data_IF_800204974421
#
_entry.id   IF_800204974421
#
_cell.length_a   1.000
_cell.length_b   1.000
_cell.length_c   1.000
_cell.angle_alpha   90.00
_cell.angle_beta   90.00
_cell.angle_gamma   90.00
#
_symmetry.space_group_name_H-M   'P 1'
#
loop_
_entity.id
_entity.type
_entity.pdbx_description
1 polymer ?
#
# COMPACT_ATOMS: atom_id res chain seq x y z
N UNK A 1 10.55 2.59 11.24
CA UNK A 1 10.40 1.16 10.19
C UNK A 1 11.60 1.58 8.90
N UNK A 2 12.48 1.47 8.44
CA UNK A 2 13.09 1.57 8.02
C UNK A 2 13.43 1.20 6.17
N UNK A 3 14.46 1.41 5.16
CA UNK A 3 14.67 1.03 3.75
C UNK A 3 15.21 -0.17 4.02
N UNK A 4 15.42 -1.18 4.79
CA UNK A 4 15.58 -2.42 4.94
C UNK A 4 14.21 -3.29 4.70
N UNK A 5 13.00 -2.70 4.95
CA UNK A 5 11.70 -3.37 5.43
C UNK A 5 11.29 -3.96 3.89
N UNK A 6 11.91 -3.14 2.68
CA UNK A 6 11.33 -3.50 1.15
C UNK A 6 12.43 -4.48 0.39
N UNK A 7 13.82 -4.30 0.82
CA UNK A 7 14.48 -5.67 0.44
C UNK A 7 14.18 -7.10 0.78
N UNK A 8 13.85 -7.06 2.32
CA UNK A 8 13.30 -7.98 3.13
C UNK A 8 12.51 -8.87 2.66
N UNK A 9 11.31 -7.88 2.41
CA UNK A 9 9.79 -8.31 1.74
C UNK A 9 10.13 -9.12 0.52
N UNK A 10 10.94 -8.57 -0.34
CA UNK A 10 11.14 -9.70 -1.60
C UNK A 10 12.16 -10.02 -1.87
N UNK A 11 12.64 -11.84 -1.21
CA UNK A 11 14.48 -12.36 -1.39
C UNK A 11 14.71 -12.64 -2.41
N UNK A 12 13.90 -12.79 -3.57
CA UNK A 12 14.75 -13.03 -4.79
C UNK A 12 15.18 -12.00 -5.37
N UNK A 13 14.86 -10.54 -5.13
CA UNK A 13 15.35 -9.36 -5.89
C UNK A 13 16.68 -9.24 -5.25
N UNK A 14 16.64 -8.88 -3.65
CA UNK A 14 17.30 -8.62 -2.78
C UNK A 14 19.06 -9.69 -2.49
N UNK A 15 18.54 -10.75 -3.06
CA UNK A 15 19.35 -12.00 -2.93
C UNK A 15 19.96 -11.39 -4.14
N UNK A 16 19.61 -11.48 -5.40
CA UNK A 16 20.18 -11.01 -6.54
C UNK A 16 21.29 -9.88 -6.53
N UNK A 17 20.79 -8.63 -6.17
CA UNK A 17 21.63 -7.51 -5.77
C UNK A 17 22.50 -7.85 -4.52
N UNK A 18 22.16 -8.86 -3.32
CA UNK A 18 23.54 -8.68 -2.51
C UNK A 18 24.29 -9.49 -2.95
N UNK A 19 24.18 -10.12 -4.10
CA UNK A 19 25.15 -11.05 -4.72
C UNK A 19 26.17 -10.28 -5.99
N UNK A 20 25.04 -9.47 -6.72
CA UNK A 20 25.79 -8.19 -7.39
C UNK A 20 26.67 -7.86 -6.85
N UNK A 21 26.67 -7.07 -4.90
CA UNK A 21 27.51 -6.12 -3.94
C UNK A 21 29.02 -7.18 -3.80
N UNK A 22 28.86 -8.81 -3.77
CA UNK A 22 29.73 -10.11 -3.48
C UNK A 22 30.30 -10.58 -4.82
N UNK A 23 30.78 -9.45 -5.75
CA UNK A 23 31.93 -10.48 -6.33
C UNK A 23 33.20 -10.47 -5.67
N UNK A 24 33.53 -10.79 -5.06
CA UNK A 24 34.56 -12.42 -4.52
C UNK A 24 34.22 -13.44 -3.64
N UNK A 25 34.61 -14.65 -4.12
CA UNK A 25 34.61 -16.29 -3.35
C UNK A 25 33.27 -16.61 -3.35
N UNK A 26 33.73 -17.83 -4.00
CA UNK A 26 32.58 -19.20 -3.83
C UNK A 26 32.48 -19.57 -2.07
N UNK A 27 31.82 -20.79 -1.65
CA UNK A 27 30.77 -21.54 -2.48
C UNK A 27 30.10 -22.51 -2.00
N UNK A 28 29.23 -23.09 -2.21
CA UNK A 28 28.04 -23.81 -1.77
C UNK A 28 28.56 -25.32 -1.11
N UNK A 29 27.55 -25.96 -0.13
CA UNK A 29 26.65 -27.00 -0.47
C UNK A 29 25.51 -27.18 0.49
N UNK A 30 24.49 -28.38 -0.17
CA UNK A 30 23.67 -29.15 0.63
C UNK A 30 24.01 -29.58 1.76
N UNK A 31 23.11 -30.38 2.60
CA UNK A 31 22.01 -30.78 2.68
C UNK A 31 20.81 -31.03 3.48
N UNK A 32 20.09 -31.69 4.58
CA UNK A 32 18.70 -32.00 3.47
C UNK A 32 17.49 -31.82 4.15
N UNK A 33 16.47 -32.68 4.06
CA UNK A 33 15.27 -32.65 4.95
C UNK A 33 14.58 -33.89 5.24
N UNK A 34 13.85 -34.37 6.33
CA UNK A 34 13.15 -35.43 6.38
C UNK A 34 12.13 -35.43 6.85
N UNK A 35 11.15 -35.94 5.93
CA UNK A 35 9.35 -35.90 5.90
C UNK A 35 8.57 -35.86 7.52
N UNK A 36 7.77 -34.97 7.80
CA UNK A 36 6.36 -35.80 8.36
C UNK A 36 5.32 -35.07 7.22
N UNK A 37 4.62 -36.08 6.88
CA UNK A 37 3.30 -35.87 5.98
C UNK A 37 2.24 -36.37 7.26
N UNK A 38 1.14 -35.13 7.14
CA UNK A 38 -0.26 -35.49 7.96
C UNK A 38 -1.14 -34.20 7.56
N UNK A 39 -1.75 -34.25 7.13
CA UNK A 39 -3.42 -33.44 6.34
C UNK A 39 -3.18 -32.68 7.39
N UNK A 40 -3.33 -31.53 6.10
CA UNK A 40 -3.29 -29.64 5.61
C UNK A 40 -4.83 -29.47 6.57
N UNK A 41 -5.10 -28.78 7.61
CA UNK A 41 -6.22 -27.70 7.59
C UNK A 41 -6.34 -27.20 6.19
N UNK A 42 -7.40 -26.69 6.14
CA UNK A 42 -8.04 -25.56 5.07
C UNK A 42 -7.58 -24.32 5.97
N UNK A 43 -7.21 -23.52 4.98
CA UNK A 43 -7.28 -21.84 5.12
C UNK A 43 -7.59 -21.57 6.48
N UNK A 44 -7.13 -20.27 6.81
CA UNK A 44 -7.39 -19.23 8.12
C UNK A 44 -8.49 -19.32 7.44
N UNK A 45 -9.54 -19.35 8.66
CA UNK A 45 -11.04 -19.30 8.71
C UNK A 45 -11.15 -17.49 8.19
N UNK A 46 -12.11 -16.81 7.43
CA UNK A 46 -12.02 -15.56 6.73
C UNK A 46 -12.65 -14.89 8.76
N UNK A 47 -12.19 -13.74 8.46
CA UNK A 47 -12.65 -13.12 9.34
C UNK A 47 -14.06 -12.76 9.46
N UNK A 48 -14.81 -12.78 10.42
CA UNK A 48 -16.69 -13.40 10.02
C UNK A 48 -16.99 -12.01 9.51
N UNK A 49 -17.74 -12.20 8.15
CA UNK A 49 -17.99 -10.89 7.69
C UNK A 49 -19.29 -10.81 8.09
N UNK A 50 -19.56 -9.28 8.39
CA UNK A 50 -20.98 -8.85 8.97
C UNK A 50 -21.93 -8.54 7.77
N UNK A 51 -21.10 -8.11 6.44
CA UNK A 51 -21.93 -7.92 5.22
C UNK A 51 -22.28 -8.90 4.20
N UNK A 52 -23.53 -9.34 4.66
CA UNK A 52 -23.87 -10.97 3.33
C UNK A 52 -23.18 -10.53 1.90
N UNK A 53 -22.95 -11.88 1.84
CA UNK A 53 -22.38 -12.36 0.33
C UNK A 53 -23.21 -12.20 -0.75
N UNK A 54 -23.50 -10.91 -1.02
CA UNK A 54 -23.71 -10.61 -2.71
C UNK A 54 -22.67 -11.16 -3.87
N UNK A 55 -23.07 -11.45 -4.74
CA UNK A 55 -22.39 -11.50 -5.91
C UNK A 55 -21.58 -10.04 -6.26
N UNK A 56 -20.61 -9.44 -6.50
CA UNK A 56 -20.06 -8.53 -6.79
C UNK A 56 -20.17 -8.12 -7.78
N UNK A 57 -20.91 -7.00 -8.47
CA UNK A 57 -20.95 -6.45 -9.47
C UNK A 57 -19.22 -6.30 -10.53
N UNK A 58 -19.72 -6.62 -11.71
CA UNK A 58 -18.32 -6.04 -12.50
C UNK A 58 -18.87 -4.76 -13.17
N UNK A 59 -17.80 -4.22 -13.15
CA UNK A 59 -17.42 -2.84 -13.20
C UNK A 59 -16.66 -2.58 -14.48
N UNK A 60 -17.58 -3.04 -15.87
CA UNK A 60 -17.46 -3.19 -17.52
C UNK A 60 -16.54 -1.74 -18.08
N UNK A 61 -15.47 -1.69 -18.29
CA UNK A 61 -14.34 -1.07 -18.86
C UNK A 61 -13.97 0.31 -17.99
N UNK A 62 -14.04 -0.01 -16.45
CA UNK A 62 -13.74 0.60 -15.48
C UNK A 62 -12.12 1.59 -15.39
N UNK A 63 -12.47 2.52 -15.57
CA UNK A 63 -10.82 3.46 -15.72
C UNK A 63 -9.97 3.72 -14.32
N UNK A 64 -9.19 3.56 -14.29
CA UNK A 64 -8.11 3.61 -12.86
C UNK A 64 -8.13 5.03 -12.20
N UNK A 65 -8.55 6.31 -12.91
CA UNK A 65 -8.64 7.14 -12.50
C UNK A 65 -10.32 7.94 -11.39
N UNK A 66 -11.35 6.16 -11.46
CA UNK A 66 -12.26 5.85 -11.13
C UNK A 66 -12.10 5.96 -9.21
N UNK A 67 -11.03 5.33 -8.66
CA UNK A 67 -10.73 4.99 -7.40
C UNK A 67 -9.52 6.15 -6.71
N UNK A 68 -8.54 6.42 -7.77
CA UNK A 68 -7.59 6.84 -7.67
C UNK A 68 -7.86 8.39 -6.56
N UNK A 69 -6.61 8.63 -5.08
CA UNK A 69 -7.09 9.31 -4.43
C UNK A 69 -6.20 10.44 -5.29
N UNK A 70 -6.78 12.00 -5.47
CA UNK A 70 -6.52 12.84 -5.86
C UNK A 70 -5.25 13.45 -5.88
N UNK A 71 -4.68 13.02 -4.52
CA UNK A 71 -3.28 13.49 -3.88
C UNK A 71 -2.12 12.43 -4.64
N UNK A 72 -2.03 11.34 -5.20
CA UNK A 72 -1.90 10.47 -6.00
C UNK A 72 -1.47 11.03 -7.13
N UNK A 73 -2.54 11.25 -7.99
CA UNK A 73 -2.41 11.79 -9.17
C UNK A 73 -1.25 13.19 -9.36
N UNK A 74 -2.14 13.38 -8.73
CA UNK A 74 -1.22 15.28 -8.38
C UNK A 74 0.14 15.26 -7.62
N UNK A 75 0.40 14.20 -6.98
CA UNK A 75 1.94 13.67 -6.46
C UNK A 75 2.77 13.56 -7.85
N UNK A 76 2.58 12.39 -8.47
CA UNK A 76 2.48 11.60 -9.56
C UNK A 76 3.02 12.73 -10.53
N UNK A 77 2.16 14.01 -11.19
CA UNK A 77 2.22 14.97 -12.13
C UNK A 77 3.44 16.01 -11.47
N UNK A 78 3.68 16.49 -9.79
CA UNK A 78 4.73 17.03 -9.90
C UNK A 78 5.67 16.48 -10.09
N UNK A 79 5.85 15.01 -9.65
CA UNK A 79 7.08 14.36 -9.91
C UNK A 79 7.50 14.15 -11.14
N UNK A 80 6.45 14.11 -12.21
CA UNK A 80 7.25 14.01 -13.42
C UNK A 80 7.97 15.31 -13.70
N UNK A 81 7.13 16.75 -13.30
CA UNK A 81 7.76 17.95 -13.04
C UNK A 81 9.56 17.95 -13.19
N UNK A 82 9.80 16.83 -12.06
CA UNK A 82 11.53 17.09 -11.49
C UNK A 82 12.17 16.99 -12.57
N UNK A 83 13.25 18.02 -13.28
CA UNK A 83 14.38 18.15 -13.98
C UNK A 83 14.80 16.84 -13.81
N UNK A 84 15.26 16.14 -15.02
CA UNK A 84 15.52 15.16 -15.17
C UNK A 84 15.41 13.62 -15.07
N UNK A 85 13.97 13.76 -14.35
CA UNK A 85 13.36 12.27 -13.77
C UNK A 85 12.88 11.71 -15.00
N UNK A 86 12.59 11.37 -16.24
CA UNK A 86 12.67 11.43 -17.33
C UNK A 86 13.67 10.44 -17.24
N UNK A 87 14.93 11.28 -17.72
CA UNK A 87 16.25 11.04 -18.03
C UNK A 87 16.40 9.64 -16.99
N UNK A 88 15.86 9.48 -15.54
CA UNK A 88 16.31 8.39 -14.70
C UNK A 88 15.80 7.36 -14.92
N UNK A 89 14.34 7.82 -15.04
CA UNK A 89 13.27 6.74 -15.48
C UNK A 89 14.20 5.97 -16.51
N UNK A 90 14.54 6.25 -17.92
CA UNK A 90 14.82 5.37 -19.16
C UNK A 90 15.79 4.86 -19.16
N UNK A 91 16.71 5.37 -17.72
CA UNK A 91 17.99 4.82 -17.97
C UNK A 91 17.65 3.36 -16.85
N UNK A 92 16.66 3.66 -16.19
CA UNK A 92 16.41 2.36 -14.99
C UNK A 92 16.04 1.35 -16.03
N UNK A 93 14.64 1.98 -16.52
CA UNK A 93 14.45 0.49 -17.49
C UNK A 93 14.93 0.04 -18.38
N UNK A 94 16.19 0.97 -18.95
CA UNK A 94 17.25 0.38 -19.97
C UNK A 94 18.11 -0.57 -19.43
N UNK A 95 18.64 -0.39 -17.77
CA UNK A 95 19.46 -1.07 -17.05
C UNK A 95 18.50 -2.38 -16.73
N UNK A 96 17.43 -2.39 -16.37
CA UNK A 96 16.88 -3.22 -15.52
C UNK A 96 16.09 -4.50 -16.00
N UNK A 97 15.59 -3.66 -17.57
CA UNK A 97 14.53 -4.43 -18.52
C UNK A 97 14.01 -5.95 -17.94
N UNK A 98 12.73 -5.54 -18.49
CA UNK A 98 11.41 -6.41 -16.81
C UNK A 98 12.07 -7.89 -16.92
N UNK A 99 12.36 -8.52 -18.61
CA UNK A 99 12.78 -9.94 -18.40
C UNK A 99 13.62 -10.23 -17.37
N UNK A 100 14.50 -9.63 -17.05
CA UNK A 100 15.60 -9.92 -16.10
C UNK A 100 14.73 -10.03 -14.90
N UNK A 101 13.71 -9.54 -13.90
CA UNK A 101 13.15 -9.15 -12.73
C UNK A 101 12.44 -10.69 -13.02
N UNK A 102 11.06 -10.95 -13.72
CA UNK A 102 10.45 -11.91 -13.88
C UNK A 102 11.05 -13.42 -14.23
N UNK A 103 12.25 -13.52 -14.61
CA UNK A 103 13.33 -14.34 -14.77
C UNK A 103 13.41 -14.48 -13.33
N UNK A 104 13.83 -13.68 -12.50
CA UNK A 104 14.83 -13.89 -10.99
C UNK A 104 13.23 -14.75 -9.92
N UNK A 105 12.07 -14.33 -10.40
CA UNK A 105 11.16 -14.47 -9.87
C UNK A 105 10.47 -16.08 -9.99
N UNK A 106 10.75 -16.35 -11.35
CA UNK A 106 10.06 -17.89 -12.00
C UNK A 106 11.60 -18.89 -11.44
N UNK A 107 12.88 -18.39 -10.83
CA UNK A 107 13.77 -19.43 -10.70
C UNK A 107 13.74 -19.54 -8.74
N UNK A 108 12.80 -18.60 -8.18
CA UNK A 108 13.53 -18.64 -6.93
C UNK A 108 11.72 -18.86 -6.44
N UNK A 109 10.63 -18.32 -7.22
CA UNK A 109 9.09 -18.57 -6.04
C UNK A 109 8.32 -19.29 -7.00
N UNK A 110 7.35 -20.31 -6.96
CA UNK A 110 6.22 -20.58 -6.99
C UNK A 110 5.00 -20.01 -8.30
N UNK A 111 4.88 -19.93 -9.71
CA UNK A 111 3.99 -19.96 -10.30
C UNK A 111 2.80 -19.95 -9.90
N UNK A 112 1.95 -19.36 -9.82
CA UNK A 112 0.34 -19.62 -9.80
C UNK A 112 -0.64 -20.23 -10.77
N UNK A 113 -1.30 -21.33 -10.49
CA UNK A 113 -2.01 -20.96 -11.75
C UNK A 113 -3.46 -21.84 -11.86
N UNK A 114 -4.26 -22.40 -13.11
CA UNK A 114 -5.53 -23.28 -12.72
C UNK A 114 -5.10 -24.94 -12.17
N UNK A 115 -3.87 -25.03 -12.46
CA UNK A 115 -3.06 -26.46 -11.81
C UNK A 115 -2.23 -26.47 -10.41
N UNK A 116 -2.22 -24.95 -10.33
CA UNK A 116 -0.97 -24.79 -9.19
C UNK A 116 -1.51 -23.53 -8.90
N UNK A 117 -2.14 -23.77 -7.30
CA UNK A 117 -2.68 -23.31 -5.97
C UNK A 117 -3.95 -22.35 -7.05
N UNK A 118 -4.64 -23.49 -7.49
CA UNK A 118 -6.22 -23.26 -8.31
C UNK A 118 -7.11 -22.39 -7.71
N UNK A 119 -7.27 -22.47 -6.47
CA UNK A 119 -8.09 -21.41 -5.92
C UNK A 119 -7.18 -19.79 -5.44
N UNK A 120 -6.26 -19.64 -4.97
CA UNK A 120 -5.95 -18.24 -5.33
C UNK A 120 -5.55 -17.86 -6.86
N UNK A 121 -5.49 -18.92 -8.03
CA UNK A 121 -5.56 -18.24 -9.36
C UNK A 121 -7.39 -17.74 -9.67
N UNK A 122 -8.13 -18.52 -9.04
CA UNK A 122 -9.47 -18.31 -9.21
C UNK A 122 -10.03 -16.97 -8.48
N UNK A 123 -9.57 -16.64 -7.18
CA UNK A 123 -9.64 -15.28 -6.75
C UNK A 123 -8.78 -14.27 -7.46
N UNK A 124 -7.51 -14.68 -8.13
CA UNK A 124 -7.42 -13.49 -9.11
C UNK A 124 -8.58 -13.20 -10.39
N UNK A 125 -8.39 -14.63 -11.12
CA UNK A 125 -9.46 -14.50 -12.11
C UNK A 125 -11.01 -13.71 -11.80
N UNK A 126 -11.65 -13.51 -10.23
CA UNK A 126 -12.22 -13.07 -10.10
C UNK A 126 -12.25 -11.72 -10.06
N UNK A 127 -10.79 -11.49 -9.24
CA UNK A 127 -10.74 -9.48 -8.93
C UNK A 127 -10.39 -8.54 -10.01
N UNK A 128 -9.48 -9.41 -11.63
CA UNK A 128 -9.45 -9.14 -12.46
C UNK A 128 -11.29 -9.17 -13.45
N UNK A 129 -11.76 -10.07 -13.07
CA UNK A 129 -13.27 -10.13 -14.37
C UNK A 129 -14.10 -8.84 -13.25
N UNK A 130 -14.05 -8.48 -11.93
CA UNK A 130 -15.08 -7.43 -11.46
C UNK A 130 -14.32 -6.31 -11.97
N UNK A 131 -13.09 -5.80 -11.61
CA UNK A 131 -12.09 -4.59 -12.84
C UNK A 131 -12.38 -4.72 -14.08
N UNK A 132 -13.07 -5.34 -14.58
CA UNK A 132 -12.91 -5.47 -16.02
C UNK A 132 -10.68 -5.11 -17.10
N UNK A 133 -10.40 -6.53 -16.04
CA UNK A 133 -8.90 -6.64 -16.78
C UNK A 133 -8.17 -7.48 -16.83
N UNK A 134 -7.29 -7.61 -17.73
CA UNK A 134 -6.31 -9.04 -18.23
C UNK A 134 -5.95 -9.58 -16.39
N UNK A 135 -6.05 -10.81 -16.56
CA UNK A 135 -4.87 -11.54 -15.30
C UNK A 135 -3.47 -11.03 -15.52
N UNK A 136 -3.13 -10.55 -14.52
CA UNK A 136 -1.64 -10.72 -14.78
C UNK A 136 -0.80 -11.96 -14.26
N UNK A 137 0.09 -12.30 -14.39
CA UNK A 137 1.23 -13.40 -13.72
C UNK A 137 0.97 -13.43 -12.33
N UNK A 138 1.19 -14.42 -11.66
CA UNK A 138 1.01 -14.23 -9.91
C UNK A 138 2.07 -15.54 -9.54
N UNK A 139 2.91 -15.25 -8.12
CA UNK A 139 3.86 -16.04 -7.78
C UNK A 139 3.72 -15.91 -6.44
N UNK A 140 4.01 -16.51 -5.47
CA UNK A 140 4.37 -17.06 -4.22
C UNK A 140 5.90 -17.25 -4.20
N UNK A 141 5.76 -16.26 -3.33
CA UNK A 141 7.53 -16.55 -2.68
C UNK A 141 7.20 -16.70 -1.09
N UNK A 142 8.19 -17.78 -0.49
CA UNK A 142 8.21 -18.02 0.84
C UNK A 142 9.48 -17.26 1.25
N UNK A 143 8.52 -16.87 2.40
CA UNK A 143 9.05 -16.13 3.76
C UNK A 143 8.71 -15.77 4.89
N UNK A 144 8.69 -15.56 5.70
CA UNK A 144 7.80 -15.70 7.13
C UNK A 144 7.21 -13.94 6.98
N UNK A 145 7.74 -12.96 6.27
CA UNK A 145 6.93 -11.39 6.74
C UNK A 145 5.73 -11.21 5.56
N UNK A 146 4.44 -11.37 6.00
CA UNK A 146 3.35 -10.58 5.77
C UNK A 146 3.48 -9.94 4.70
N UNK A 147 3.44 -9.84 3.38
CA UNK A 147 3.19 -9.05 2.39
C UNK A 147 3.04 -9.62 0.97
N UNK A 148 2.16 -8.34 0.18
CA UNK A 148 2.54 -8.47 -0.93
C UNK A 148 2.92 -7.19 -1.82
N UNK A 149 2.93 -7.66 -3.18
CA UNK A 149 3.46 -6.71 -4.41
C UNK A 149 3.32 -6.66 -5.49
N UNK A 150 2.98 -5.46 -6.10
CA UNK A 150 2.69 -5.37 -7.86
C UNK A 150 4.20 -5.39 -8.48
N UNK A 151 4.90 -5.92 -9.04
CA UNK A 151 6.12 -5.47 -9.45
C UNK A 151 6.56 -5.93 -11.27
N UNK A 152 6.93 -4.93 -11.68
CA UNK A 152 7.18 -5.00 -12.95
C UNK A 152 6.89 -3.50 -13.89
N UNK A 153 7.23 -3.31 -14.87
CA UNK A 153 7.51 -2.51 -16.02
C UNK A 153 6.31 -2.30 -16.83
N UNK A 154 6.46 -2.84 -17.48
CA UNK A 154 6.01 -3.67 -19.46
C UNK A 154 4.36 -4.59 -19.49
N UNK A 155 5.03 -5.53 -18.61
CA UNK A 155 4.03 -6.34 -18.02
C UNK A 155 4.18 -6.84 -16.96
N UNK A 156 3.61 -6.11 -16.00
CA UNK A 156 3.75 -6.30 -14.31
C UNK A 156 2.87 -7.70 -14.12
N UNK A 157 3.47 -8.19 -12.48
CA UNK A 157 3.16 -9.60 -11.70
C UNK A 157 2.80 -9.51 -10.46
N UNK A 158 2.13 -9.93 -10.28
CA UNK A 158 1.78 -9.94 -8.48
C UNK A 158 2.72 -11.20 -8.02
N UNK A 159 3.32 -10.81 -6.74
CA UNK A 159 3.57 -11.42 -6.08
C UNK A 159 3.52 -11.69 -4.48
N UNK A 160 2.84 -12.58 -3.91
CA UNK A 160 2.30 -12.83 -2.45
C UNK A 160 3.12 -13.46 -1.52
N UNK A 161 3.47 -13.19 -0.16
CA UNK A 161 4.41 -13.88 0.05
C UNK A 161 3.58 -15.44 1.35
N UNK A 162 4.31 -16.24 1.13
CA UNK A 162 3.36 -17.68 1.66
C UNK A 162 2.86 -17.17 3.20
N UNK A 163 3.78 -16.48 3.98
CA UNK A 163 3.00 -16.06 5.43
C UNK A 163 1.86 -15.24 5.39
N UNK A 164 1.58 -14.62 4.37
CA UNK A 164 -0.14 -13.50 3.97
C UNK A 164 -1.25 -14.70 3.87
N UNK A 165 -0.62 -15.57 3.19
CA UNK A 165 -1.61 -16.93 2.87
C UNK A 165 -1.96 -17.81 4.09
N UNK A 166 -0.92 -17.52 4.69
CA UNK A 166 -0.89 -18.55 5.96
C UNK A 166 -2.28 -17.84 6.90
N UNK A 167 -1.99 -16.21 6.80
CA UNK A 167 -3.00 -15.96 7.76
C UNK A 167 -4.23 -15.15 7.16
N UNK A 168 -4.72 -15.32 5.94
CA UNK A 168 -5.90 -14.62 5.83
C UNK A 168 -6.19 -15.63 4.73
N UNK A 169 -8.08 -15.21 5.16
CA UNK A 169 -8.87 -16.20 4.38
C UNK A 169 -9.22 -15.80 3.11
N UNK A 170 -10.20 -16.46 2.07
CA UNK A 170 -10.31 -16.18 0.79
C UNK A 170 -10.88 -14.45 0.09
N UNK A 171 -11.43 -14.22 1.52
CA UNK A 171 -11.78 -12.62 1.35
C UNK A 171 -11.15 -12.19 1.08
N UNK A 172 -10.15 -11.79 2.27
CA UNK A 172 -8.97 -11.05 2.76
C UNK A 172 -8.12 -10.97 1.71
N UNK A 173 -7.56 -12.52 0.85
CA UNK A 173 -6.76 -12.75 -0.10
C UNK A 173 -7.24 -12.30 -1.92
N UNK A 174 -9.01 -11.94 -1.41
CA UNK A 174 -9.40 -11.04 -2.76
C UNK A 174 -9.20 -9.81 -2.58
N UNK A 175 -8.83 -9.25 -1.55
CA UNK A 175 -8.98 -7.86 -1.30
C UNK A 175 -7.58 -7.38 -1.55
N UNK A 176 -6.34 -8.44 -0.99
CA UNK A 176 -4.69 -8.00 -1.11
C UNK A 176 -4.85 -8.26 -2.50
N UNK A 177 -5.59 -8.78 -3.31
CA UNK A 177 -5.09 -9.21 -4.89
C UNK A 177 -5.57 -7.84 -5.48
N UNK A 178 -7.21 -7.58 -5.37
CA UNK A 178 -7.98 -6.13 -5.85
C UNK A 178 -6.94 -4.59 -5.50
N UNK A 179 -6.19 -4.72 -4.52
CA UNK A 179 -4.98 -3.94 -3.68
C UNK A 179 -3.77 -4.19 -5.24
N UNK A 180 -2.96 -4.99 -5.30
CA UNK A 180 -2.10 -5.39 -6.16
C UNK A 180 -2.66 -5.19 -7.71
N UNK A 181 -3.43 -5.91 -8.10
CA UNK A 181 -4.33 -5.27 -9.54
C UNK A 181 -4.36 -3.88 -9.37
N UNK A 182 -4.90 -3.26 -8.88
CA UNK A 182 -4.95 -1.67 -8.61
C UNK A 182 -3.67 -0.98 -8.75
N UNK A 183 -2.89 -0.98 -8.10
CA UNK A 183 -1.08 -0.86 -8.50
C UNK A 183 -0.62 -1.47 -9.85
N UNK A 184 -1.64 -2.31 -10.66
CA UNK A 184 -0.91 -2.52 -12.10
C UNK A 184 -1.89 -1.43 -13.23
N UNK A 185 -3.41 -1.17 -12.44
CA UNK A 185 -4.10 -0.61 -13.88
C UNK A 185 -4.08 0.66 -13.47
N UNK A 186 -3.60 1.22 -12.54
CA UNK A 186 -3.07 2.67 -12.36
C UNK A 186 -1.43 2.67 -12.41
N UNK A 187 -0.74 2.04 -13.38
CA UNK A 187 0.38 2.19 -13.64
C UNK A 187 1.51 2.09 -12.25
N UNK A 188 0.99 2.24 -11.45
CA UNK A 188 1.81 2.34 -10.08
C UNK A 188 3.03 1.65 -10.07
N UNK A 189 2.99 0.03 -10.39
CA UNK A 189 4.61 -0.86 -10.66
C UNK A 189 5.31 -0.27 -11.01
N UNK A 190 5.65 0.47 -11.85
CA UNK A 190 6.60 1.13 -12.48
C UNK A 190 7.54 1.89 -11.68
N UNK A 191 6.59 2.99 -11.21
CA UNK A 191 7.42 4.31 -10.05
C UNK A 191 7.76 3.65 -8.79
N UNK A 192 7.07 2.72 -8.53
CA UNK A 192 7.42 1.46 -7.20
C UNK A 192 8.75 1.08 -7.55
N UNK A 193 8.38 0.22 -8.83
CA UNK A 193 10.32 -0.72 -9.32
C UNK A 193 11.02 0.47 -9.37
N UNK A 194 10.57 1.60 -9.88
CA UNK A 194 11.83 2.79 -9.95
C UNK A 194 12.12 3.11 -8.25
N UNK A 195 11.62 3.40 -7.29
CA UNK A 195 11.56 3.79 -5.63
C UNK A 195 12.28 2.61 -4.97
N UNK A 196 11.94 1.05 -5.35
CA UNK A 196 12.46 -0.39 -4.79
C UNK A 196 14.39 -0.30 -5.26
N UNK A 197 14.24 0.15 -6.44
CA UNK A 197 15.52 0.18 -6.66
C UNK A 197 16.43 1.75 -6.70
N UNK A 198 16.13 2.45 -6.37
CA UNK A 198 16.99 3.89 -5.62
C UNK A 198 17.18 3.25 -4.51
N UNK A 199 16.41 2.89 -3.61
CA UNK A 199 16.77 2.21 -2.19
C UNK A 199 17.79 1.43 -2.39
N UNK A 200 17.65 0.70 -3.08
CA UNK A 200 18.57 -0.83 -3.25
C UNK A 200 19.99 -0.58 -3.55
N UNK A 201 19.60 0.60 -4.22
CA UNK A 201 21.12 1.32 -5.30
C UNK A 201 21.64 2.28 -4.17
N UNK A 202 21.04 3.28 -3.48
CA UNK A 202 21.34 4.55 -3.24
C UNK A 202 22.31 4.07 -1.85
N UNK A 203 22.78 2.70 -1.19
CA UNK A 203 23.87 2.53 0.04
C UNK A 203 24.47 3.46 -0.06
N UNK A 204 24.98 3.12 1.60
CA UNK A 204 25.94 4.39 2.07
C UNK A 204 27.02 4.01 1.20
N UNK A 205 27.66 3.72 0.57
CA UNK A 205 28.51 3.65 -0.43
C UNK A 205 28.74 4.94 -1.13
N UNK A 206 27.91 6.03 -1.21
CA UNK A 206 27.86 6.83 -2.68
C UNK A 206 27.32 7.72 -1.65
N UNK A 207 27.97 9.15 -1.11
CA UNK A 207 27.45 9.97 -0.45
C UNK A 207 26.64 10.57 -1.19
N UNK A 208 27.44 11.13 -2.20
CA UNK A 208 27.08 12.27 -3.21
C UNK A 208 26.06 12.28 -3.87
N UNK A 209 25.59 10.89 -4.44
CA UNK A 209 24.71 10.49 -5.11
C UNK A 209 23.58 10.11 -4.39
N UNK A 210 23.41 10.02 -2.99
CA UNK A 210 22.64 9.88 -1.84
C UNK A 210 21.77 11.32 -1.80
N UNK A 211 22.57 12.50 -1.73
CA UNK A 211 22.18 13.83 -1.55
C UNK A 211 21.27 14.40 -2.89
N UNK A 212 21.87 13.92 -4.27
CA UNK A 212 21.07 14.61 -5.25
C UNK A 212 20.00 13.62 -5.36
N UNK A 213 19.76 12.55 -4.98
CA UNK A 213 18.51 12.14 -4.83
C UNK A 213 17.67 12.14 -4.55
N UNK A 214 18.10 12.38 -2.77
CA UNK A 214 17.33 12.74 -1.79
C UNK A 214 16.07 13.14 -1.98
N UNK A 215 15.86 14.74 -2.87
CA UNK A 215 14.25 14.86 -3.13
C UNK A 215 13.72 14.27 -3.97
N UNK A 216 13.70 13.66 -4.72
CA UNK A 216 13.40 12.77 -5.68
C UNK A 216 12.51 11.40 -4.68
N UNK A 217 13.53 11.36 -4.09
CA UNK A 217 13.40 9.44 -3.11
C UNK A 217 12.28 10.11 -2.54
N UNK A 218 12.13 11.28 -1.67
CA UNK A 218 11.22 11.78 -0.66
C UNK A 218 9.98 12.14 -1.53
N UNK A 219 9.66 12.58 -2.30
CA UNK A 219 9.04 12.71 -3.52
C UNK A 219 8.20 11.60 -3.36
N UNK A 220 8.81 10.52 -4.56
CA UNK A 220 8.42 9.08 -4.67
C UNK A 220 7.78 8.19 -3.43
N UNK A 221 8.43 8.29 -2.08
CA UNK A 221 8.26 7.93 -0.99
C UNK A 221 6.49 8.51 -0.26
N UNK A 222 6.44 9.91 -0.43
CA UNK A 222 4.97 10.30 0.12
C UNK A 222 4.39 9.72 -1.09
N UNK A 223 4.39 10.21 -2.53
CA UNK A 223 3.80 9.32 -3.43
C UNK A 223 3.34 8.44 -3.36
N UNK A 224 4.22 7.17 -2.98
CA UNK A 224 3.93 6.13 -2.79
C UNK A 224 2.93 5.47 -1.52
N UNK A 225 2.84 6.58 -1.16
CA UNK A 225 1.78 6.31 0.61
C UNK A 225 0.32 6.83 -0.32
N UNK A 226 0.25 7.49 -0.98
CA UNK A 226 -1.08 8.37 -1.77
C UNK A 226 -1.44 7.33 -2.46
N UNK A 227 -0.56 6.49 -3.22
CA UNK A 227 -0.89 5.06 -4.21
C UNK A 227 -1.79 4.09 -3.09
N UNK A 228 -0.66 3.79 -2.23
CA UNK A 228 -1.50 2.94 -1.37
C UNK A 228 -3.30 3.03 -1.12
N UNK A 229 -3.23 4.33 -0.49
CA UNK A 229 -5.29 4.75 -0.40
C UNK A 229 -5.36 5.04 -1.81
N UNK A 230 -5.16 5.17 -2.82
CA UNK A 230 -5.71 4.72 -4.31
C UNK A 230 -5.89 2.71 -4.19
N UNK A 231 -5.13 2.37 -3.97
CA UNK A 231 -4.73 0.57 -4.42
C UNK A 231 -5.91 0.10 -3.16
N UNK A 232 -6.19 0.85 -2.07
CA UNK A 232 -7.32 0.22 -1.22
C UNK A 232 -8.49 0.57 -1.78
N UNK A 233 -8.75 1.39 -2.02
CA UNK A 233 -10.05 1.84 -2.63
C UNK A 233 -10.46 0.51 -4.39
N UNK A 234 -9.58 0.42 -4.39
CA UNK A 234 -9.45 -0.75 -5.87
C UNK A 234 -9.10 -2.52 -5.14
N UNK A 235 -9.28 -2.56 -4.32
CA UNK A 235 -9.05 -3.99 -3.06
C UNK A 235 -10.65 -3.82 -2.74
N UNK A 236 -11.45 -2.98 -1.92
CA UNK A 236 -12.35 -2.90 -1.65
C UNK A 236 -13.86 -2.95 -2.94
N UNK A 237 -13.24 -2.27 -4.05
CA UNK A 237 -14.38 -2.37 -5.36
C UNK A 237 -14.48 -3.77 -6.00
N UNK A 238 -12.84 -4.46 -5.63
CA UNK A 238 -12.96 -6.28 -6.42
C UNK A 238 -13.48 -6.75 -5.74
N UNK A 239 -13.62 -6.71 -4.15
CA UNK A 239 -13.97 -7.72 -3.64
C UNK A 239 -15.71 -7.16 -2.79
N UNK A 240 -16.15 -6.10 -3.28
CA UNK A 240 -17.04 -5.48 -3.00
C UNK A 240 -17.49 -5.75 -1.30
N UNK A 241 -16.72 -6.03 -0.51
CA UNK A 241 -16.76 -6.75 0.73
C UNK A 241 -15.75 -5.61 1.89
N UNK A 242 -16.63 -4.86 2.07
CA UNK A 242 -16.03 -3.57 3.71
C UNK A 242 -15.06 -4.70 4.72
N UNK A 243 -15.84 -5.78 4.89
CA UNK A 243 -15.17 -6.18 6.26
C UNK A 243 -14.31 -7.01 6.22
N UNK A 244 -13.89 -7.46 4.41
CA UNK A 244 -12.35 -7.76 4.44
C UNK A 244 -11.79 -7.15 4.30
N UNK A 245 -11.76 -6.21 3.67
CA UNK A 245 -10.62 -4.80 3.18
C UNK A 245 -10.35 -4.12 4.28
N UNK A 246 -11.05 -4.08 5.23
CA UNK A 246 -10.59 -3.69 6.97
C UNK A 246 -9.90 -4.75 7.64
N UNK A 247 -9.81 -5.82 7.52
CA UNK A 247 -9.77 -7.49 7.71
C UNK A 247 -8.25 -7.51 7.51
N UNK A 248 -8.11 -7.47 6.28
CA UNK A 248 -7.06 -7.00 5.70
C UNK A 248 -5.84 -6.44 6.41
N UNK A 249 -5.91 -5.15 6.45
CA UNK A 249 -5.79 -3.94 7.40
C UNK A 249 -5.07 -4.11 9.08
N UNK A 250 -6.35 -5.27 9.57
CA UNK A 250 -5.81 -5.60 10.83
C UNK A 250 -5.17 -6.72 10.61
N UNK A 251 -5.52 -7.43 10.13
CA UNK A 251 -4.45 -9.05 9.79
C UNK A 251 -2.83 -8.49 9.65
N UNK A 252 -2.84 -7.38 8.53
CA UNK A 252 -1.11 -6.62 8.41
C UNK A 252 -0.66 -6.31 9.67
N UNK A 253 -1.16 -5.32 10.56
CA UNK A 253 -1.52 -4.78 11.22
C UNK A 253 -0.64 -5.57 13.00
N UNK A 254 -1.60 -6.58 13.61
CA UNK A 254 -1.08 -7.54 14.23
C UNK A 254 -1.59 -8.88 14.43
N UNK A 255 -2.41 -9.48 12.86
CA UNK A 255 -2.84 -10.94 12.93
C UNK A 255 -2.08 -12.31 13.63
N UNK A 256 -2.34 -12.88 14.19
CA UNK A 256 -1.44 -13.95 14.72
C UNK A 256 -2.57 -15.23 13.71
N UNK A 257 -1.39 -15.95 13.33
CA UNK A 257 -2.00 -17.56 12.97
C UNK A 257 -2.53 -18.45 14.06
N UNK A 258 -3.70 -18.86 13.53
CA UNK A 258 -4.69 -19.55 14.10
C UNK A 258 -5.10 -19.25 15.26
N UNK A 259 -5.11 -17.88 15.58
CA UNK A 259 -5.46 -17.38 16.32
C UNK A 259 -6.69 -15.53 15.73
N UNK A 260 -6.96 -15.41 14.61
CA UNK A 260 -7.90 -14.53 13.78
C UNK A 260 -8.83 -14.30 14.02
N UNK A 261 -9.77 -15.11 14.36
CA UNK A 261 -11.39 -14.97 15.21
C UNK A 261 -11.05 -14.64 16.50
N UNK A 262 -9.79 -14.28 17.13
CA UNK A 262 -9.96 -13.07 18.80
C UNK A 262 -9.75 -11.65 18.30
N UNK A 263 -9.12 -11.48 16.59
CA UNK A 263 -9.49 -10.19 16.34
C UNK A 263 -10.51 -9.41 15.34
N UNK A 264 -11.11 -8.84 17.05
CA UNK A 264 -12.40 -7.90 16.71
C UNK A 264 -11.50 -6.53 15.40
N UNK A 265 -12.68 -6.43 14.74
CA UNK A 265 -12.69 -5.72 13.81
C UNK A 265 -13.42 -4.10 13.73
N UNK A 266 -14.18 -4.04 15.12
CA UNK A 266 -14.93 -2.74 15.34
C UNK A 266 -13.90 -2.09 16.42
N UNK A 267 -13.08 -3.39 17.59
CA UNK A 267 -11.94 -2.58 18.02
C UNK A 267 -11.14 -1.88 17.07
N UNK A 268 -10.55 -2.80 16.39
CA UNK A 268 -9.52 -2.11 15.48
C UNK A 268 -9.67 -0.60 14.75
N UNK A 269 -11.05 -0.80 14.04
CA UNK A 269 -11.51 0.21 13.64
C UNK A 269 -12.20 1.64 14.81
N UNK A 270 -12.52 0.99 16.59
CA UNK A 270 -12.55 2.14 17.59
C UNK A 270 -10.71 2.90 17.40
N UNK A 271 -9.60 1.82 17.63
CA UNK A 271 -7.93 1.91 17.59
C UNK A 271 -8.36 3.07 16.06
N UNK A 272 -8.47 2.60 15.14
CA UNK A 272 -8.24 3.69 13.97
C UNK A 272 -8.66 5.17 14.16
N UNK A 273 -10.11 5.32 14.98
CA UNK A 273 -10.16 6.65 15.24
C UNK A 273 -9.77 7.35 16.32
N UNK A 274 -9.35 6.59 17.23
CA UNK A 274 -8.29 7.01 18.54
C UNK A 274 -7.35 7.78 18.08
N UNK A 275 -6.59 6.77 17.05
CA UNK A 275 -5.59 6.89 16.11
C UNK A 275 -5.52 8.63 15.34
N UNK A 276 -6.67 8.55 14.77
CA UNK A 276 -7.32 10.30 14.00
C UNK A 276 -7.26 11.61 15.12
N UNK A 277 -8.31 10.85 16.03
CA UNK A 277 -8.38 12.14 17.43
C UNK A 277 -7.24 12.35 18.14
N UNK A 278 -6.07 11.90 17.55
CA UNK A 278 -4.62 11.61 18.31
C UNK A 278 -4.19 13.23 18.46
N UNK A 279 -4.29 13.72 19.59
CA UNK A 279 -3.85 15.64 20.02
C UNK A 279 -2.83 15.79 20.54
N UNK A 280 -2.18 16.99 20.14
CA UNK A 280 -1.05 17.70 21.13
C UNK A 280 0.51 17.00 21.15
N UNK A 281 0.85 16.56 21.79
CA UNK A 281 2.28 15.80 21.22
C UNK A 281 2.18 14.31 20.96
N UNK A 282 0.96 13.89 21.29
CA UNK A 282 0.45 12.19 20.21
C UNK A 282 0.53 12.55 18.36
N UNK A 283 0.29 13.62 18.16
CA UNK A 283 0.41 14.14 16.78
C UNK A 283 1.66 14.29 16.65
N UNK A 284 2.90 14.71 17.09
CA UNK A 284 4.01 15.19 16.31
C UNK A 284 4.85 13.98 16.76
N UNK A 285 4.57 12.66 17.49
CA UNK A 285 5.27 11.35 17.56
C UNK A 285 4.30 10.48 15.85
N UNK A 286 2.82 10.81 16.13
CA UNK A 286 2.35 10.23 14.59
C UNK A 286 3.10 10.83 13.58
N UNK A 287 3.76 12.30 13.41
CA UNK A 287 4.20 12.57 12.23
C UNK A 287 5.84 11.96 12.50
N UNK A 288 6.19 11.97 13.10
CA UNK A 288 7.98 11.60 13.03
C UNK A 288 7.65 9.99 12.82
N UNK A 289 6.45 9.22 13.60
CA UNK A 289 6.33 7.67 12.93
C UNK A 289 6.31 7.76 11.34
N UNK A 290 5.60 8.13 10.85
CA UNK A 290 5.09 8.22 9.52
C UNK A 290 6.56 8.37 8.27
N UNK A 291 7.27 9.38 8.67
CA UNK A 291 8.61 9.90 8.40
C UNK A 291 9.41 8.22 8.13
N UNK A 292 10.09 8.06 6.68
CA UNK A 292 10.92 6.72 6.10
C UNK A 292 9.57 5.69 6.01
N UNK A 293 8.40 5.22 6.34
CA UNK A 293 8.00 4.29 6.06
C UNK A 293 7.49 4.26 4.71
N UNK A 294 7.56 3.09 3.57
CA UNK A 294 6.77 2.70 2.53
C UNK A 294 5.61 3.09 2.22
N UNK A 295 4.63 2.40 3.62
CA UNK A 295 3.39 2.32 3.41
C UNK A 295 2.82 3.45 4.57
N UNK A 296 1.70 3.53 4.37
CA UNK A 296 0.40 4.29 5.58
C UNK A 296 0.67 3.56 6.85
N UNK A 297 0.35 3.31 7.97
CA UNK A 297 -0.40 2.87 9.09
C UNK A 297 -1.73 2.49 8.66
N UNK A 298 -1.63 0.95 8.86
CA UNK A 298 -3.18 0.35 8.49
C UNK A 298 -4.30 1.03 9.13
N UNK A 299 -4.29 1.36 10.39
CA UNK A 299 -5.29 2.22 10.97
C UNK A 299 -5.50 3.51 10.12
N UNK A 300 -4.74 4.28 9.70
CA UNK A 300 -4.96 5.32 8.37
C UNK A 300 -5.32 5.12 7.39
N UNK A 301 -5.22 4.11 6.84
CA UNK A 301 -6.21 3.43 5.54
C UNK A 301 -7.47 2.42 5.22
N UNK A 302 -7.75 2.08 6.86
CA UNK A 302 -9.05 1.63 7.18
C UNK A 302 -9.85 3.06 7.34
N UNK A 303 -9.42 4.62 8.32
CA UNK A 303 -10.13 5.35 8.01
C UNK A 303 -10.52 5.95 6.82
N UNK A 304 -9.45 6.11 5.95
CA UNK A 304 -9.13 6.49 4.46
C UNK A 304 -10.48 6.09 3.61
N UNK A 305 -10.67 4.56 3.99
CA UNK A 305 -11.41 3.76 3.18
C UNK A 305 -13.17 3.69 3.55
N UNK A 306 -12.82 4.25 5.39
CA UNK A 306 -14.49 4.27 5.80
C UNK A 306 -15.09 6.08 5.06
N UNK A 307 -14.55 6.23 5.33
CA UNK A 307 -14.47 7.99 4.84
C UNK A 307 -14.85 8.17 3.68
N UNK A 308 -14.43 7.01 2.60
CA UNK A 308 -15.07 6.88 1.35
C UNK A 308 -16.29 6.06 1.25
N UNK A 309 -16.32 5.54 1.61
CA UNK A 309 -17.62 4.60 2.08
C UNK A 309 -18.85 5.88 2.47
N UNK A 310 -18.66 6.42 2.85
CA UNK A 310 -19.23 7.24 4.12
C UNK A 310 -19.57 8.29 2.99
N UNK A 311 -18.40 8.81 2.66
CA UNK A 311 -18.75 9.62 1.05
C UNK A 311 -19.86 9.77 0.34
N UNK A 312 -20.05 8.35 0.16
CA UNK A 312 -21.21 7.87 -1.04
C UNK A 312 -20.33 7.86 -2.17
N UNK A 313 -19.16 7.91 -2.53
CA UNK A 313 -18.32 8.14 -3.76
C UNK A 313 -18.08 6.25 -4.27
N UNK A 314 -17.68 5.48 -3.75
CA UNK A 314 -17.74 4.39 -3.47
C UNK A 314 -19.29 3.18 -3.74
N UNK A 315 -19.94 3.71 -3.35
CA UNK A 315 -21.71 3.32 -3.51
C UNK A 315 -22.18 4.22 -4.93
N UNK A 316 -21.47 5.20 -5.65
CA UNK A 316 -21.72 5.87 -6.79
C UNK A 316 -20.82 4.95 -7.82
N UNK A 317 -19.64 4.52 -7.49
CA UNK A 317 -18.89 3.49 -8.71
C UNK A 317 -19.40 2.54 -8.89
N UNK A 318 -19.81 1.72 -7.37
CA UNK A 318 -20.69 0.31 -7.47
C UNK A 318 -22.22 0.52 -8.47
N UNK A 319 -22.52 1.25 -8.40
CA UNK A 319 -23.71 2.09 -8.85
C UNK A 319 -23.79 2.19 -10.14
N UNK A 320 -22.47 2.09 -11.13
CA UNK A 320 -22.46 2.46 -12.47
C UNK A 320 -21.94 3.00 -12.96
N UNK A 321 -21.54 4.80 -12.11
CA UNK A 321 -21.67 6.32 -12.33
C UNK A 321 -19.83 5.78 -12.16
N UNK A 322 -19.17 5.83 -13.02
CA UNK A 322 -17.47 5.80 -12.80
C UNK A 322 -16.76 6.17 -14.36
N UNK A 323 -15.82 6.36 -14.87
CA UNK A 323 -14.98 6.68 -16.20
C UNK A 323 -14.47 5.86 -16.44
N UNK A 324 -14.65 5.49 -17.70
CA UNK A 324 -14.57 4.31 -18.77
C UNK A 324 -13.38 4.58 -19.43
N UNK A 325 -12.43 3.91 -19.66
CA UNK A 325 -11.22 3.53 -20.38
C UNK A 325 -11.54 3.69 -21.69
N UNK A 326 -10.67 4.98 -22.22
CA UNK A 326 -10.84 5.82 -23.36
C UNK A 326 -12.07 6.97 -23.29
N UNK A 327 -12.73 7.43 -22.14
CA UNK A 327 -13.24 8.47 -21.95
C UNK A 327 -12.32 9.78 -22.51
N UNK A 328 -11.20 9.83 -22.28
CA UNK A 328 -10.04 10.97 -23.06
C UNK A 328 -9.81 12.07 -22.63
N UNK A 329 -10.31 12.30 -21.08
CA UNK A 329 -9.74 13.57 -20.52
C UNK A 329 -8.43 13.64 -20.16
N UNK A 330 -7.59 14.98 -20.93
CA UNK A 330 -6.18 15.15 -20.69
C UNK A 330 -5.83 14.96 -19.24
N UNK A 331 -4.44 14.44 -19.30
CA UNK A 331 -4.53 14.01 -17.49
C UNK A 331 -4.02 15.80 -16.91
N UNK A 332 -3.98 16.95 -18.03
CA UNK A 332 -3.73 18.31 -17.46
C UNK A 332 -5.11 18.78 -16.49
N UNK A 333 -5.54 18.08 -17.45
CA UNK A 333 -7.26 18.68 -16.39
C UNK A 333 -7.83 18.30 -14.85
N UNK A 334 -7.18 16.80 -15.11
CA UNK A 334 -6.95 16.10 -13.79
C UNK A 334 -6.56 16.64 -12.44
N UNK A 335 -4.98 16.89 -13.37
CA UNK A 335 -4.16 17.63 -12.21
C UNK A 335 -4.75 19.24 -11.75
N UNK A 336 -5.43 19.85 -12.62
CA UNK A 336 -6.04 20.87 -12.10
C UNK A 336 -7.02 20.98 -11.20
N UNK A 337 -8.00 19.65 -11.18
CA UNK A 337 -9.01 19.48 -10.46
C UNK A 337 -8.29 19.14 -9.11
N UNK A 338 -7.65 18.52 -9.22
CA UNK A 338 -6.93 17.78 -7.79
C UNK A 338 -5.58 18.91 -7.57
N UNK A 339 -5.25 19.85 -7.92
CA UNK A 339 -4.88 20.66 -7.39
C UNK A 339 -5.74 22.01 -7.04
N UNK A 340 -6.86 21.96 -7.30
CA UNK A 340 -8.19 22.94 -6.95
C UNK A 340 -8.73 22.52 -5.15
N UNK A 341 -9.09 20.83 -5.56
CA UNK A 341 -9.88 20.32 -4.56
C UNK A 341 -8.22 20.24 -3.31
N UNK A 342 -6.94 19.90 -3.48
CA UNK A 342 -6.05 19.89 -2.98
C UNK A 342 -5.81 21.47 -2.07
N UNK A 343 -6.18 22.43 -2.94
CA UNK A 343 -5.79 23.54 -2.11
C UNK A 343 -7.10 24.18 -1.40
N UNK A 344 -8.53 23.56 -1.38
CA UNK A 344 -9.19 23.78 -0.81
C UNK A 344 -9.59 22.62 0.44
N UNK A 345 -9.34 21.18 0.61
CA UNK A 345 -8.73 20.45 1.75
C UNK A 345 -7.08 21.02 2.10
N UNK A 346 -6.69 21.17 1.74
CA UNK A 346 -4.98 22.30 2.26
C UNK A 346 -5.89 23.16 3.17
N UNK A 347 -6.38 24.65 2.68
CA UNK A 347 -6.86 25.26 2.90
C UNK A 347 -8.19 24.95 4.63
N UNK A 348 -8.57 23.92 4.38
CA UNK A 348 -9.34 23.67 5.10
C UNK A 348 -8.91 22.74 6.51
N UNK A 349 -7.83 22.18 6.23
CA UNK A 349 -6.54 21.14 6.82
C UNK A 349 -5.81 22.57 7.85
N UNK A 350 -5.20 24.06 6.96
CA UNK A 350 -4.70 24.83 7.70
C UNK A 350 -5.74 25.90 8.27
N UNK A 351 -7.16 25.87 8.21
CA UNK A 351 -8.28 26.19 8.89
C UNK A 351 -8.41 25.80 10.50
N UNK A 352 -8.85 24.33 10.25
CA UNK A 352 -8.69 23.76 11.35
C UNK A 352 -7.02 23.45 12.19
N UNK A 353 -5.81 23.60 11.97
CA UNK A 353 -5.10 23.25 12.27
C UNK A 353 -4.66 24.76 12.93
N UNK A 354 -4.80 25.98 12.40
CA UNK A 354 -4.60 27.08 13.18
C UNK A 354 -5.95 27.51 13.96
N UNK A 355 -7.02 26.51 13.91
CA UNK A 355 -8.22 26.75 15.10
C UNK A 355 -8.00 25.79 16.32
N UNK A 356 -7.53 24.59 15.88
CA UNK A 356 -6.83 23.68 16.67
C UNK A 356 -5.46 23.94 17.58
N UNK A 357 -4.01 24.27 17.04
CA UNK A 357 -3.40 24.67 17.16
C UNK A 357 -3.41 26.27 18.60
N UNK A 358 -4.45 27.03 17.95
CA UNK A 358 -4.36 28.45 18.72
C UNK A 358 -5.62 27.98 20.35
N UNK A 359 -6.60 27.66 19.86
CA UNK A 359 -7.01 26.50 20.70
C UNK A 359 -6.10 25.62 21.78
N UNK A 360 -5.18 24.78 21.47
CA UNK A 360 -4.38 24.24 22.40
C UNK A 360 -3.60 25.18 23.26
N UNK A 361 -2.94 26.10 22.13
CA UNK A 361 -2.10 27.21 22.89
C UNK A 361 -2.58 28.46 24.26
N UNK A 362 -3.87 28.68 23.97
CA UNK A 362 -4.59 29.35 24.36
C UNK A 362 -5.59 28.81 25.64
N UNK A 363 -5.75 27.49 25.79
CA UNK A 363 -5.74 26.57 26.79
C UNK A 363 -4.81 26.28 27.33
N UNK A 364 -3.73 26.01 27.18
CA UNK A 364 -2.39 26.00 27.59
C UNK A 364 -1.77 27.13 28.31
N UNK A 365 -1.97 28.54 27.58
CA UNK A 365 -1.77 29.58 28.33
C UNK A 365 -2.65 30.21 29.63
N UNK A 366 -4.21 29.14 29.11
CA UNK A 366 -5.08 29.70 30.44
C UNK A 366 -4.93 28.59 31.74
N UNK A 367 -4.24 27.06 31.56
CA UNK A 367 -3.98 26.31 32.61
C UNK A 367 -2.95 26.79 33.38
N UNK A 368 -2.02 27.72 32.61
CA UNK A 368 -0.71 27.78 33.07
C UNK A 368 -0.92 29.08 33.74
N UNK A 369 -1.78 29.74 33.56
CA UNK A 369 -1.86 31.18 33.95
C UNK A 369 -2.37 30.91 35.78
N UNK A 370 -3.55 29.99 35.24
CA UNK A 370 -4.26 29.47 36.57
C UNK A 370 -3.70 28.89 37.68
N UNK A 371 -2.64 28.07 37.05
CA UNK A 371 -1.43 27.60 38.02
C UNK A 371 -0.56 28.43 38.37
N UNK A 372 -0.60 29.76 38.10
CA UNK A 372 -0.18 30.73 38.81
C UNK A 372 -0.17 31.53 39.37
N UNK A 373 -0.77 32.00 38.95
CA UNK A 373 -2.37 33.10 39.67
C UNK A 373 -2.52 32.34 41.16
N UNK A 374 -3.18 30.51 41.11
CA UNK A 374 -3.29 29.65 42.23
C UNK A 374 -2.00 29.14 43.14
N UNK A 375 -0.74 30.33 42.97
CA UNK A 375 0.07 30.07 43.90
C UNK A 375 0.94 31.24 44.42
N UNK A 376 -0.13 32.31 44.15
CA UNK A 376 -0.18 33.66 44.64
C UNK A 376 -0.87 34.05 46.19
N UNK A 377 -1.33 32.90 46.84
CA UNK A 377 -2.29 32.93 47.10
C UNK A 377 -2.62 32.10 48.75
N UNK A 378 -1.32 32.07 49.09
CA UNK A 378 -0.79 31.08 50.74
C UNK A 378 0.74 31.62 51.30
N UNK A 379 0.27 32.90 51.86
CA UNK A 379 1.45 33.38 53.14
C UNK A 379 0.77 33.76 53.84
#
# INVERSE_FOLDING_TARGET
>A
MSCADLSTAFPPLAACFARWRRFSRASASSAAATSFCERSPAWGADVASKTPATAPVTLTNIDSSSWEHQTDRAALGALQQIPGFDSLLKKVVGIFGEKNIATIYQAAAVKVGPTQYPSIHESLVKVCAVLDTDVPPLYISQTPLVNAGAVGMDNPFIVLNSSLIELMGPAEIEAVLGHEVGHIMSEHSLYRTLLFLILDFSAPSMPIVGQAILPIMLALQEWSRKAEISCDRAGLLATQNLDAAMAMHAIMAGGIRGRIDELDIDAFIEQSDEYREATGLTAYYRMMATIGRSHPFPVIRVAELRNWVDSGDYATIVGGEYRQRGDGRPVMEDVKDAGREFSDRAAKVFEDSDRYVNDALLNFINAAKDRFDGTSTSV
#
